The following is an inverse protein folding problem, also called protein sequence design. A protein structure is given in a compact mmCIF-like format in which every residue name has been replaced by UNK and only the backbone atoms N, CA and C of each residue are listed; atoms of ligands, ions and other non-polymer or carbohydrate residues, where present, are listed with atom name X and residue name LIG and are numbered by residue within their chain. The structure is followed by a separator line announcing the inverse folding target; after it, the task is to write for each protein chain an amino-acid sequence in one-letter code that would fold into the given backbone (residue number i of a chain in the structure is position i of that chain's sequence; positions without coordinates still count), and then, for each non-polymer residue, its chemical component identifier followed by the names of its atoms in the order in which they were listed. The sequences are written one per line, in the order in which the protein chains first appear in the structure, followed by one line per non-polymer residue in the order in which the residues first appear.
data_IF_052729380475
#
_entry.id   IF_052729380475
#
_cell.length_a   1.000
_cell.length_b   1.000
_cell.length_c   1.000
_cell.angle_alpha   90.00
_cell.angle_beta   90.00
_cell.angle_gamma   90.00
#
_symmetry.space_group_name_H-M   'P 1'
#
loop_
_entity.id
_entity.type
_entity.pdbx_description
1 polymer ?
#
# COMPACT_ATOMS: atom_id res chain seq x y z
N UNK A 1 -15.96 29.25 -37.97
CA UNK A 1 -16.22 30.48 -37.90
C UNK A 1 -16.58 31.05 -36.59
N UNK A 2 -16.29 31.66 -35.41
CA UNK A 2 -17.07 31.88 -34.11
C UNK A 2 -16.01 32.21 -32.97
N UNK A 3 -15.17 33.20 -32.87
CA UNK A 3 -14.85 33.19 -31.98
C UNK A 3 -15.53 34.44 -30.97
N UNK A 4 -15.52 34.55 -29.77
CA UNK A 4 -14.64 35.81 -28.68
C UNK A 4 -14.39 34.79 -27.65
N UNK A 5 -13.14 35.60 -27.35
CA UNK A 5 -12.71 35.36 -25.97
C UNK A 5 -13.23 37.01 -25.44
N UNK A 6 -13.32 36.79 -23.85
CA UNK A 6 -13.73 37.70 -23.22
C UNK A 6 -14.09 36.77 -21.52
N UNK A 7 -14.09 37.52 -20.33
CA UNK A 7 -12.81 38.12 -19.58
C UNK A 7 -12.58 37.39 -18.44
N UNK A 8 -10.97 38.12 -18.18
CA UNK A 8 -10.25 37.73 -17.23
C UNK A 8 -10.91 38.73 -16.34
N UNK A 9 -10.87 39.09 -14.74
CA UNK A 9 -11.35 39.62 -13.75
C UNK A 9 -10.99 38.65 -12.70
N UNK A 10 -9.44 39.88 -12.24
CA UNK A 10 -8.66 39.53 -11.03
C UNK A 10 -9.31 40.69 -10.30
N UNK A 11 -9.62 40.51 -8.62
CA UNK A 11 -9.00 41.67 -7.97
C UNK A 11 -8.58 41.05 -7.35
N UNK A 12 -7.30 42.23 -7.16
CA UNK A 12 -5.95 41.93 -6.51
C UNK A 12 -6.42 42.79 -4.87
N UNK A 13 -5.22 43.03 -3.89
CA UNK A 13 -5.05 44.07 -2.90
C UNK A 13 -5.97 44.23 -1.48
N UNK A 14 -5.64 43.55 -0.53
CA UNK A 14 -4.46 43.60 0.51
C UNK A 14 -4.10 43.75 1.71
N UNK A 15 -2.85 43.60 2.03
CA UNK A 15 -2.46 43.71 3.25
C UNK A 15 -2.82 42.93 4.93
N UNK A 16 -1.62 42.41 5.32
CA UNK A 16 -1.15 42.53 6.31
C UNK A 16 -1.56 41.61 7.68
N UNK A 17 -0.45 40.48 7.93
CA UNK A 17 0.43 40.87 9.39
C UNK A 17 1.50 39.82 9.68
N UNK A 18 2.34 40.13 10.06
CA UNK A 18 3.46 38.89 10.73
C UNK A 18 3.19 38.76 12.16
N UNK A 19 3.21 37.30 12.75
CA UNK A 19 3.52 36.78 14.40
C UNK A 19 4.35 35.88 13.34
N UNK A 20 5.91 35.72 13.61
CA UNK A 20 6.49 34.94 13.89
C UNK A 20 6.74 34.24 15.42
N UNK A 21 6.39 33.45 15.73
CA UNK A 21 6.72 32.69 16.91
C UNK A 21 7.50 31.42 17.01
N UNK A 22 8.50 31.98 17.32
CA UNK A 22 9.75 30.50 17.89
C UNK A 22 9.52 30.69 19.09
N UNK A 23 9.70 29.41 19.92
CA UNK A 23 9.81 28.86 21.57
C UNK A 23 9.18 27.57 21.58
N UNK A 24 9.50 26.65 21.28
CA UNK A 24 9.81 25.39 22.16
C UNK A 24 11.15 24.22 22.24
N UNK A 25 11.81 24.44 22.26
CA UNK A 25 12.82 22.83 22.51
C UNK A 25 12.21 22.48 23.82
N UNK A 26 11.74 21.23 23.34
CA UNK A 26 11.15 20.28 24.56
C UNK A 26 12.06 19.28 24.35
N UNK A 27 12.83 19.12 25.88
CA UNK A 27 13.91 17.94 25.57
C UNK A 27 13.24 16.74 26.04
N UNK A 28 14.18 15.70 25.96
CA UNK A 28 14.68 14.70 26.05
C UNK A 28 13.21 13.48 26.44
N UNK A 29 12.52 12.80 25.57
CA UNK A 29 12.27 11.70 26.26
C UNK A 29 13.09 10.28 26.41
N UNK A 30 13.96 10.17 27.43
CA UNK A 30 14.57 8.78 27.01
C UNK A 30 13.56 7.76 27.26
N UNK A 31 13.32 7.08 25.68
CA UNK A 31 12.30 5.85 25.95
C UNK A 31 13.39 4.89 25.88
N UNK A 32 13.71 3.99 26.72
CA UNK A 32 14.22 2.68 26.43
C UNK A 32 13.53 1.72 26.14
N UNK A 33 13.92 0.88 25.05
CA UNK A 33 13.68 0.02 24.65
C UNK A 33 12.28 -0.83 24.06
N UNK A 34 12.33 -0.81 22.75
CA UNK A 34 11.55 -2.25 22.35
C UNK A 34 12.46 -2.26 20.63
N UNK A 35 13.22 -3.58 21.16
CA UNK A 35 13.04 -4.47 20.30
C UNK A 35 13.15 -4.23 18.32
N UNK A 36 14.45 -4.40 17.84
CA UNK A 36 14.35 -5.22 16.55
C UNK A 36 13.35 -4.93 15.31
N UNK A 37 13.77 -4.23 14.23
CA UNK A 37 14.33 -4.40 13.00
C UNK A 37 15.42 -3.65 12.59
N UNK A 38 16.67 -4.45 12.39
CA UNK A 38 17.72 -4.34 11.78
C UNK A 38 17.26 -4.68 10.48
N UNK A 39 16.09 -4.27 9.66
CA UNK A 39 15.66 -4.06 8.22
C UNK A 39 16.63 -3.70 7.67
N UNK A 40 17.40 -4.47 6.69
CA UNK A 40 18.93 -3.50 5.71
C UNK A 40 17.92 -1.95 5.23
N UNK A 41 18.48 -1.10 4.90
CA UNK A 41 18.05 -0.15 4.38
C UNK A 41 17.86 -0.86 3.32
N UNK A 42 16.15 -1.02 2.64
CA UNK A 42 16.24 -1.33 1.46
C UNK A 42 15.98 -0.13 0.93
N UNK A 43 15.89 -0.25 -0.64
CA UNK A 43 15.65 0.59 -1.84
C UNK A 43 14.40 1.55 -1.12
N UNK A 44 14.27 2.49 -0.90
CA UNK A 44 13.18 3.50 -1.14
C UNK A 44 12.48 3.32 -2.08
N UNK A 45 11.03 2.73 -1.91
CA UNK A 45 10.05 2.32 -2.70
C UNK A 45 9.32 4.00 -3.40
N UNK A 46 9.30 3.79 -4.47
CA UNK A 46 8.79 5.36 -5.16
C UNK A 46 7.51 4.75 -6.05
N UNK A 47 6.89 5.86 -6.48
CA UNK A 47 5.34 5.84 -7.17
C UNK A 47 6.19 4.79 -8.34
N UNK A 48 5.11 3.85 -8.79
CA UNK A 48 5.66 3.38 -10.11
C UNK A 48 3.92 3.08 -10.75
N UNK A 49 4.09 3.37 -12.05
CA UNK A 49 2.58 2.34 -12.96
C UNK A 49 2.98 0.87 -12.93
N UNK A 50 1.70 0.24 -12.96
CA UNK A 50 1.63 -1.00 -13.32
C UNK A 50 2.54 -2.12 -13.96
N UNK A 51 2.79 -1.17 -15.28
CA UNK A 51 3.73 -1.17 -16.37
C UNK A 51 5.37 -1.16 -15.54
N UNK A 52 5.63 -0.07 -15.26
CA UNK A 52 6.95 0.18 -14.29
C UNK A 52 6.97 -1.17 -13.44
N UNK A 53 6.29 -1.37 -12.27
CA UNK A 53 6.23 -2.35 -11.67
C UNK A 53 6.77 -3.68 -12.38
N UNK A 54 5.91 -4.49 -13.68
CA UNK A 54 6.36 -5.03 -14.04
C UNK A 54 7.17 -5.35 -14.46
N UNK A 55 8.05 -4.11 -15.41
CA UNK A 55 9.18 -4.12 -16.06
C UNK A 55 10.24 -3.95 -15.00
N UNK A 56 10.15 -3.39 -14.18
CA UNK A 56 10.84 -4.05 -12.81
C UNK A 56 11.28 -5.08 -11.58
N UNK A 57 10.12 -5.94 -12.07
CA UNK A 57 10.14 -7.27 -11.62
C UNK A 57 10.30 -8.24 -12.91
N UNK A 58 10.89 -8.08 -14.00
CA UNK A 58 10.78 -8.72 -15.63
C UNK A 58 9.60 -9.38 -15.52
N UNK A 59 8.11 -8.98 -15.63
CA UNK A 59 6.98 -9.65 -15.66
C UNK A 59 6.60 -9.41 -17.11
N UNK A 60 5.83 -10.39 -17.71
CA UNK A 60 4.83 -10.52 -18.52
C UNK A 60 3.41 -10.16 -18.26
N UNK A 61 3.03 -8.83 -18.22
CA UNK A 61 1.85 -9.02 -17.66
C UNK A 61 0.60 -9.30 -18.16
N UNK A 62 -0.57 -10.24 -17.56
CA UNK A 62 -1.27 -10.89 -18.23
C UNK A 62 -2.73 -10.51 -17.21
N UNK A 63 -4.00 -10.53 -17.44
CA UNK A 63 -5.22 -10.51 -17.47
C UNK A 63 -5.51 -8.83 -16.77
N UNK A 64 -4.61 -8.24 -17.30
CA UNK A 64 -4.55 -6.61 -16.64
C UNK A 64 -6.30 -6.16 -16.69
N UNK A 65 -6.38 -5.23 -15.76
CA UNK A 65 -7.49 -4.36 -15.51
C UNK A 65 -7.05 -3.29 -15.17
N UNK A 66 -8.03 -1.90 -15.46
CA UNK A 66 -7.84 -0.66 -15.34
C UNK A 66 -9.13 0.21 -15.27
N UNK A 67 -9.23 0.21 -13.70
CA UNK A 67 -10.38 1.26 -13.17
C UNK A 67 -9.82 2.82 -13.03
N UNK A 68 -10.71 3.79 -12.80
CA UNK A 68 -10.55 5.36 -12.54
C UNK A 68 -9.42 5.34 -11.68
N UNK A 69 -9.08 4.46 -10.39
CA UNK A 69 -8.01 4.76 -9.21
C UNK A 69 -7.29 3.53 -8.95
N UNK A 70 -7.03 2.52 -9.99
CA UNK A 70 -6.38 0.95 -9.52
C UNK A 70 -6.56 1.04 -10.97
N UNK A 71 -5.15 0.61 -11.24
CA UNK A 71 -4.49 -0.58 -12.59
C UNK A 71 -4.27 -2.17 -11.72
N UNK A 72 -4.75 -3.64 -12.28
CA UNK A 72 -3.67 -4.71 -11.79
C UNK A 72 -3.54 -5.24 -12.55
N UNK A 73 -2.85 -6.23 -12.70
CA UNK A 73 -2.41 -7.04 -13.44
C UNK A 73 -1.90 -7.97 -12.58
N UNK A 74 -1.53 -9.71 -13.52
CA UNK A 74 -1.39 -10.89 -13.27
C UNK A 74 0.44 -11.31 -13.63
N UNK A 75 1.31 -11.71 -12.79
CA UNK A 75 2.64 -12.00 -12.69
C UNK A 75 2.80 -13.21 -13.27
N UNK A 76 3.67 -13.54 -13.68
CA UNK A 76 4.10 -15.25 -13.31
C UNK A 76 5.61 -15.35 -13.95
N UNK A 77 6.80 -15.25 -13.27
CA UNK A 77 8.35 -15.73 -13.96
C UNK A 77 9.08 -17.02 -12.79
N UNK A 78 10.33 -17.07 -12.75
CA UNK A 78 11.04 -17.23 -11.80
C UNK A 78 11.14 -17.69 -10.45
N UNK A 79 10.59 -16.10 -9.73
CA UNK A 79 10.39 -15.74 -8.70
C UNK A 79 8.89 -16.22 -7.65
N UNK A 80 8.16 -16.69 -8.65
CA UNK A 80 7.20 -17.24 -8.24
C UNK A 80 5.40 -16.38 -9.33
N UNK A 81 4.42 -16.74 -8.57
CA UNK A 81 3.13 -16.31 -9.15
C UNK A 81 2.84 -15.00 -8.17
N UNK A 82 2.52 -13.68 -8.95
CA UNK A 82 2.31 -12.55 -8.00
C UNK A 82 0.96 -11.57 -8.54
N UNK A 83 0.20 -10.93 -7.90
CA UNK A 83 -0.57 -9.58 -8.34
C UNK A 83 -0.16 -8.56 -8.19
N UNK A 84 0.06 -7.60 -9.16
CA UNK A 84 0.54 -6.00 -9.08
C UNK A 84 -0.50 -5.44 -9.01
N UNK A 85 -0.72 -4.23 -7.92
CA UNK A 85 -1.97 -3.27 -7.90
C UNK A 85 -0.96 -1.85 -8.06
N UNK A 86 -1.52 -1.24 -8.79
CA UNK A 86 -1.20 0.36 -9.01
C UNK A 86 -2.06 1.73 -8.77
N UNK A 87 -1.68 2.28 -8.10
CA UNK A 87 -3.00 3.21 -7.20
C UNK A 87 -2.84 4.85 -7.81
N UNK A 88 -3.70 5.41 -8.02
CA UNK A 88 -4.29 6.92 -8.36
C UNK A 88 -3.35 8.22 -7.47
N UNK A 89 -3.68 7.30 -6.12
CA UNK A 89 -3.50 7.98 -4.82
C UNK A 89 -3.01 7.36 -3.62
N UNK A 90 -2.45 7.71 -3.08
CA UNK A 90 -2.20 6.55 -1.35
C UNK A 90 -2.86 6.45 -0.66
N UNK A 91 -4.09 7.50 -0.68
CA UNK A 91 -5.25 7.34 0.21
C UNK A 91 -5.99 6.30 -0.40
N UNK A 92 -6.05 6.14 -1.78
CA UNK A 92 -7.14 5.01 -2.47
C UNK A 92 -5.97 3.90 -2.03
N UNK A 93 -4.80 3.28 -1.83
CA UNK A 93 -4.19 2.41 -2.10
C UNK A 93 -4.25 2.06 -0.30
N UNK A 94 -4.17 3.09 0.56
CA UNK A 94 -4.40 2.09 2.20
C UNK A 94 -6.06 2.36 2.36
N UNK A 95 -6.86 2.55 1.68
CA UNK A 95 -8.53 2.13 1.51
C UNK A 95 -8.20 0.70 0.89
N UNK A 96 -7.76 0.46 0.20
CA UNK A 96 -7.70 -1.10 -0.35
C UNK A 96 -7.08 -1.67 0.55
N UNK A 97 -6.04 -1.16 0.53
CA UNK A 97 -4.85 -2.28 2.02
C UNK A 97 -5.85 -2.25 2.77
N UNK A 98 -6.75 -1.60 3.71
CA UNK A 98 -7.03 -1.65 4.73
C UNK A 98 -8.23 -2.63 4.71
N UNK A 99 -9.14 -2.23 3.74
CA UNK A 99 -10.47 -3.26 3.53
C UNK A 99 -9.40 -4.90 3.14
N UNK A 100 -8.89 -4.85 2.37
CA UNK A 100 -8.16 -6.30 1.70
C UNK A 100 -7.83 -7.05 3.06
N UNK A 101 -6.86 -6.68 3.82
CA UNK A 101 -6.27 -6.95 5.37
C UNK A 101 -7.24 -8.31 6.50
N UNK A 102 -8.83 -7.76 6.23
CA UNK A 102 -9.01 -8.93 7.14
C UNK A 102 -9.16 -10.26 6.39
N UNK A 103 -9.04 -10.15 5.35
CA UNK A 103 -9.18 -11.60 3.94
C UNK A 103 -8.30 -12.52 4.28
N UNK A 104 -7.08 -11.53 5.06
CA UNK A 104 -5.71 -12.22 5.13
C UNK A 104 -4.69 -11.99 3.51
N UNK A 105 -3.32 -12.99 3.78
CA UNK A 105 -2.96 -12.96 2.79
C UNK A 105 -1.35 -11.83 2.80
N UNK A 106 -0.48 -11.80 2.29
CA UNK A 106 0.55 -11.22 2.44
C UNK A 106 1.24 -10.44 0.93
N UNK A 107 1.29 -8.90 1.82
CA UNK A 107 1.86 -7.84 0.54
C UNK A 107 2.92 -7.23 0.58
N UNK A 108 3.13 -6.57 -0.23
CA UNK A 108 4.55 -5.64 -0.40
C UNK A 108 3.92 -4.62 -0.58
N UNK A 109 4.51 -3.61 0.10
CA UNK A 109 3.46 -1.56 -0.29
C UNK A 109 4.73 -1.02 -0.33
N UNK A 110 4.35 -0.29 -1.23
CA UNK A 110 5.06 0.61 -1.52
C UNK A 110 4.62 1.83 -1.72
N UNK A 111 4.92 2.58 -2.29
CA UNK A 111 4.16 4.62 -2.53
C UNK A 111 2.97 3.98 -3.87
N UNK A 112 1.99 4.43 -3.32
CA UNK A 112 1.09 4.04 -3.97
C UNK A 112 1.41 3.15 -4.84
N UNK A 113 1.49 1.58 -4.46
CA UNK A 113 1.12 0.33 -5.26
C UNK A 113 1.39 -0.67 -3.88
N UNK A 114 0.92 -2.12 -4.69
CA UNK A 114 0.83 -3.15 -3.17
C UNK A 114 0.75 -4.57 -4.59
N UNK A 115 1.80 -5.54 -4.42
CA UNK A 115 1.82 -6.72 -4.44
C UNK A 115 1.62 -7.56 -3.67
N UNK A 116 0.60 -8.55 -4.19
CA UNK A 116 0.12 -9.60 -3.07
C UNK A 116 1.12 -10.93 -3.38
N UNK A 117 1.43 -11.71 -2.63
CA UNK A 117 2.23 -12.86 -3.14
C UNK A 117 2.06 -13.77 -1.52
N UNK A 118 2.64 -15.11 -1.85
CA UNK A 118 3.33 -15.65 -0.75
C UNK A 118 4.90 -14.57 -0.25
N UNK A 119 4.68 -15.02 1.40
CA UNK A 119 6.12 -14.31 1.56
C UNK A 119 7.26 -14.19 0.70
N UNK A 120 7.95 -15.77 0.40
CA UNK A 120 8.77 -16.12 -0.01
C UNK A 120 9.25 -15.11 -1.29
N UNK A 121 8.83 -15.11 -1.65
CA UNK A 121 8.32 -14.44 -3.31
C UNK A 121 8.02 -12.49 -3.38
N UNK A 122 7.58 -11.82 -1.61
CA UNK A 122 7.36 -10.95 -1.54
C UNK A 122 8.72 -10.38 -0.91
N UNK A 123 9.38 -11.33 -0.49
CA UNK A 123 11.21 -10.96 0.03
C UNK A 123 12.16 -10.66 -1.12
N UNK A 124 11.96 -11.52 -2.15
CA UNK A 124 12.77 -11.58 -3.29
C UNK A 124 12.53 -10.12 -3.75
N UNK A 125 11.06 -9.91 -4.80
CA UNK A 125 10.81 -8.68 -5.22
C UNK A 125 11.16 -7.29 -4.65
N UNK A 126 10.92 -7.46 -3.07
CA UNK A 126 11.54 -6.35 -2.19
C UNK A 126 13.21 -5.62 -2.48
N UNK A 127 13.55 -6.94 -2.90
CA UNK A 127 15.36 -6.13 -3.01
C UNK A 127 15.37 -5.43 -4.40
N UNK A 128 14.50 -5.40 -5.51
CA UNK A 128 14.11 -4.87 -6.67
C UNK A 128 12.92 -3.64 -6.22
N UNK A 129 12.07 -3.99 -5.96
CA UNK A 129 11.03 -2.92 -5.87
C UNK A 129 11.63 -2.19 -4.41
N UNK A 130 11.99 -2.61 -3.48
CA UNK A 130 11.90 -1.70 -1.63
C UNK A 130 10.45 -2.16 -1.07
N UNK A 131 10.02 -1.10 -0.31
CA UNK A 131 9.23 -0.85 0.10
C UNK A 131 8.98 -2.32 1.73
N UNK A 132 7.72 -2.37 2.05
CA UNK A 132 7.05 -2.99 3.67
C UNK A 132 6.58 -4.15 3.14
N UNK A 133 6.78 -5.09 4.14
CA UNK A 133 5.91 -6.35 3.99
C UNK A 133 4.99 -6.32 5.22
N UNK A 134 3.69 -6.11 4.48
CA UNK A 134 2.45 -6.08 5.47
C UNK A 134 2.01 -7.59 5.46
N UNK A 135 1.50 -8.17 6.78
CA UNK A 135 0.57 -9.21 6.66
C UNK A 135 -0.87 -8.54 7.17
N UNK A 136 -1.97 -9.89 6.27
CA UNK A 136 -2.91 -9.52 6.25
C UNK A 136 -3.92 -10.32 7.64
N UNK A 137 -5.27 -10.09 8.41
CA UNK A 137 -5.23 -10.79 9.73
C UNK A 137 -5.78 -12.43 9.26
N UNK A 138 -5.59 -13.28 10.08
CA UNK A 138 -6.38 -14.53 10.18
C UNK A 138 -7.41 -14.85 9.89
N UNK A 139 -7.46 -14.92 8.42
CA UNK A 139 -8.96 -15.23 7.63
C UNK A 139 -9.20 -16.70 7.48
N UNK A 140 -9.64 -17.36 8.62
CA UNK A 140 -9.49 -19.09 8.79
C UNK A 140 -11.16 -19.08 9.24
N UNK A 141 -11.87 -19.97 8.37
CA UNK A 141 -13.09 -20.47 8.78
C UNK A 141 -12.82 -21.53 9.97
N UNK A 142 -14.11 -21.19 11.32
CA UNK A 142 -14.38 -21.63 11.95
C UNK A 142 -14.61 -23.07 11.70
N UNK A 143 -14.01 -24.04 11.92
CA UNK A 143 -13.92 -25.41 11.72
C UNK A 143 -13.24 -26.72 12.37
N UNK A 144 -14.59 -27.50 13.75
CA UNK A 144 -14.05 -28.44 14.22
C UNK A 144 -13.33 -28.72 15.09
N UNK A 145 -14.10 -28.03 16.40
CA UNK A 145 -13.86 -28.85 17.49
C UNK A 145 -15.38 -29.70 17.44
N UNK A 146 -15.04 -31.00 18.06
CA UNK A 146 -15.72 -32.16 17.29
C UNK A 146 -16.88 -32.50 18.26
N UNK A 147 -18.42 -32.81 17.76
CA UNK A 147 -19.32 -33.23 18.64
C UNK A 147 -19.03 -34.04 20.10
N UNK A 148 -19.56 -33.74 20.93
CA UNK A 148 -20.26 -35.29 21.57
C UNK A 148 -21.74 -35.57 21.82
N UNK A 149 -22.44 -36.25 21.21
CA UNK A 149 -23.80 -36.79 21.47
C UNK A 149 -23.41 -37.15 23.49
N UNK A 150 -24.88 -36.86 23.46
CA UNK A 150 -25.32 -37.62 24.62
C UNK A 150 -25.20 -37.37 25.91
N UNK A 151 -26.39 -36.82 26.90
CA UNK A 151 -27.20 -37.61 28.32
C UNK A 151 -28.05 -36.36 28.99
N UNK A 152 -29.04 -36.74 29.50
CA UNK A 152 -29.65 -36.35 30.10
C UNK A 152 -31.32 -35.62 30.02
N UNK A 153 -31.84 -36.60 30.47
CA UNK A 153 -33.05 -37.63 31.45
C UNK A 153 -33.71 -36.01 32.42
N UNK A 154 -34.81 -35.89 32.26
CA UNK A 154 -35.86 -34.97 33.11
C UNK A 154 -37.18 -35.11 32.45
#
# INVERSE_FOLDING_TARGET
MGSRHLGLTKPALLCAAAVALPLAAGCSAISDATSGDKGGEGKVAKPASLAQLAQQTSCSLTGQRKVKDLEQGNCKNSQGRYVLLSFTTDQGMNTWLHEAKPWGGVYLVGARWVVVSQEQTLQTLRKDLGGKIVHGDNHGGGGGGGASHGTGHG
#
